data_IF_148147359069
#
_entry.id   IF_148147359069
#
_cell.length_a   1.000
_cell.length_b   1.000
_cell.length_c   1.000
_cell.angle_alpha   90.00
_cell.angle_beta   90.00
_cell.angle_gamma   90.00
#
_symmetry.space_group_name_H-M   'P 1'
#
loop_
_entity.id
_entity.type
_entity.pdbx_description
1 polymer ?
#
# COMPACT_ATOMS: atom_id res chain seq x y z
N UNK A 1 -40.42 35.79 44.31
CA UNK A 1 -41.08 35.22 43.19
C UNK A 1 -40.47 35.80 42.19
N UNK A 2 -38.99 36.08 42.16
CA UNK A 2 -38.42 36.84 41.05
C UNK A 2 -36.77 35.71 40.95
N UNK A 3 -36.86 34.62 41.99
CA UNK A 3 -35.14 34.11 41.74
C UNK A 3 -35.47 33.08 41.25
N UNK A 4 -36.41 32.55 41.18
CA UNK A 4 -36.79 30.87 40.18
C UNK A 4 -36.51 31.31 39.08
N UNK A 5 -36.48 32.02 38.14
CA UNK A 5 -36.83 32.25 36.76
C UNK A 5 -35.54 32.15 35.91
N UNK A 6 -34.01 32.12 36.83
CA UNK A 6 -33.00 32.01 35.72
C UNK A 6 -31.91 30.86 35.88
N UNK A 7 -32.49 29.87 36.83
CA UNK A 7 -32.02 28.59 36.40
C UNK A 7 -32.41 27.74 35.66
N UNK A 8 -33.89 28.12 35.34
CA UNK A 8 -34.79 27.25 33.78
C UNK A 8 -33.91 27.56 32.55
N UNK A 9 -33.43 28.99 32.55
CA UNK A 9 -32.70 29.30 31.37
C UNK A 9 -31.10 29.13 30.97
N UNK A 10 -30.38 28.13 32.21
CA UNK A 10 -29.05 27.89 31.52
C UNK A 10 -29.11 26.46 31.61
N UNK A 11 -30.25 25.31 31.54
CA UNK A 11 -30.04 23.78 31.65
C UNK A 11 -30.43 23.41 29.84
N UNK A 12 -30.68 24.56 29.08
CA UNK A 12 -31.15 24.26 27.80
C UNK A 12 -29.50 24.31 27.12
N UNK A 13 -29.17 24.88 27.38
CA UNK A 13 -27.46 24.55 26.37
C UNK A 13 -26.60 23.69 26.52
N UNK A 14 -26.86 22.49 27.42
CA UNK A 14 -26.13 21.55 27.04
C UNK A 14 -26.76 20.12 26.33
N UNK A 15 -28.19 20.53 25.79
CA UNK A 15 -28.44 19.43 25.01
C UNK A 15 -28.40 19.60 23.05
N UNK A 16 -27.76 20.77 22.97
CA UNK A 16 -27.23 20.75 21.15
C UNK A 16 -25.93 20.18 20.94
N UNK A 17 -25.56 18.95 21.61
CA UNK A 17 -24.49 18.92 20.80
C UNK A 17 -24.53 17.55 20.63
N UNK A 18 -25.69 16.90 19.82
CA UNK A 18 -25.87 15.80 19.36
C UNK A 18 -24.67 16.02 18.29
N UNK A 19 -23.87 15.19 18.16
CA UNK A 19 -22.90 15.33 17.31
C UNK A 19 -23.34 13.86 16.50
N UNK A 20 -24.05 14.51 15.32
CA UNK A 20 -24.53 14.13 14.01
C UNK A 20 -23.28 12.52 13.97
N UNK A 21 -23.94 11.32 13.98
CA UNK A 21 -23.20 10.56 14.32
C UNK A 21 -23.33 10.38 12.04
N UNK A 22 -22.52 10.96 11.60
CA UNK A 22 -21.88 11.25 10.25
C UNK A 22 -22.09 9.69 9.74
N UNK A 23 -23.47 9.64 8.94
CA UNK A 23 -23.55 8.03 8.30
C UNK A 23 -22.33 7.79 7.39
N UNK A 24 -22.08 6.88 7.96
CA UNK A 24 -20.65 6.08 7.33
C UNK A 24 -20.65 5.59 6.06
N UNK A 25 -20.53 6.24 5.43
CA UNK A 25 -20.79 5.87 3.75
C UNK A 25 -19.97 4.68 3.51
N UNK A 26 -20.80 3.55 2.55
CA UNK A 26 -20.61 2.57 2.65
C UNK A 26 -19.45 2.43 1.25
N UNK A 27 -18.18 1.66 1.79
CA UNK A 27 -17.39 1.13 0.92
C UNK A 27 -17.90 -0.04 -0.21
N UNK A 28 -17.68 -0.06 -1.24
CA UNK A 28 -17.90 -1.15 -2.26
C UNK A 28 -16.45 -2.40 -2.65
N UNK A 29 -16.28 -2.98 -2.91
CA UNK A 29 -15.75 -4.38 -3.39
C UNK A 29 -15.01 -3.38 -4.93
N UNK A 30 -16.04 -3.27 -5.46
CA UNK A 30 -15.78 -2.56 -6.89
C UNK A 30 -14.95 -1.27 -6.99
N UNK A 31 -15.52 -0.27 -5.85
CA UNK A 31 -14.48 1.08 -5.72
C UNK A 31 -12.86 1.03 -5.46
N UNK A 32 -12.57 -0.24 -4.60
CA UNK A 32 -11.46 -0.50 -4.38
C UNK A 32 -10.69 -0.74 -5.68
N UNK A 33 -10.92 -1.21 -6.83
CA UNK A 33 -10.34 -1.29 -8.06
C UNK A 33 -9.49 -0.31 -8.66
N UNK A 34 -9.84 0.81 -7.95
CA UNK A 34 -8.74 2.21 -7.93
C UNK A 34 -8.14 2.26 -7.11
N UNK A 35 -7.57 1.19 -6.05
CA UNK A 35 -6.59 1.98 -5.23
C UNK A 35 -6.01 0.34 -5.09
N UNK A 36 -4.68 1.30 -4.51
CA UNK A 36 -4.07 -0.15 -4.16
C UNK A 36 -3.05 0.37 -2.34
N UNK A 37 -2.90 -1.32 -2.18
CA UNK A 37 -1.90 -0.83 -0.77
C UNK A 37 -0.49 -1.01 -0.58
N UNK A 38 0.53 0.42 -0.42
CA UNK A 38 1.67 -0.29 -0.59
C UNK A 38 2.22 -0.24 1.12
N UNK A 39 2.63 -1.86 1.29
CA UNK A 39 2.82 -1.82 2.87
C UNK A 39 4.50 -2.40 3.16
N UNK A 40 5.23 -2.04 4.15
CA UNK A 40 6.04 -2.52 4.39
C UNK A 40 5.83 -3.27 5.58
N UNK A 41 6.46 -4.36 6.21
CA UNK A 41 6.56 -5.15 7.21
C UNK A 41 7.60 -5.75 7.41
N UNK A 42 7.87 -5.89 8.91
CA UNK A 42 9.50 -6.74 9.31
C UNK A 42 8.63 -8.12 9.06
N UNK A 43 9.42 -8.73 8.72
CA UNK A 43 9.15 -10.49 8.57
C UNK A 43 10.18 -11.31 10.22
N UNK A 44 10.29 -12.03 10.18
CA UNK A 44 10.39 -12.97 11.26
C UNK A 44 12.10 -12.67 11.57
N UNK A 45 12.89 -12.34 10.40
CA UNK A 45 13.96 -12.29 10.69
C UNK A 45 15.03 -10.88 10.82
N UNK A 46 13.64 -10.28 11.27
CA UNK A 46 13.65 -9.02 11.35
C UNK A 46 13.82 -7.73 10.31
N UNK A 47 14.03 -8.63 9.10
CA UNK A 47 14.29 -7.42 7.83
C UNK A 47 12.89 -7.20 7.32
N UNK A 48 13.25 -5.77 6.83
CA UNK A 48 12.27 -5.11 5.88
C UNK A 48 11.82 -5.54 4.95
N UNK A 49 10.42 -5.88 4.55
CA UNK A 49 9.83 -6.41 3.24
C UNK A 49 8.61 -5.47 3.01
N UNK A 50 8.64 -5.16 1.52
CA UNK A 50 7.89 -4.44 0.42
C UNK A 50 6.46 -5.08 0.46
N UNK A 51 5.77 -4.88 0.46
CA UNK A 51 4.40 -5.52 -0.79
C UNK A 51 3.46 -4.38 -0.57
N UNK A 52 2.98 -5.06 -2.36
CA UNK A 52 1.84 -4.60 -3.03
C UNK A 52 0.34 -5.12 -2.94
N UNK A 53 -0.49 -4.56 -2.07
CA UNK A 53 -1.86 -4.98 -2.29
C UNK A 53 -2.57 -4.73 -3.08
N UNK A 54 -3.30 -4.97 -4.14
CA UNK A 54 -3.89 -4.19 -5.29
C UNK A 54 -5.39 -5.48 -5.26
N UNK A 55 -6.50 -4.89 -6.10
CA UNK A 55 -7.60 -5.21 -6.69
C UNK A 55 -8.07 -5.19 -7.76
N UNK A 56 -8.29 -6.06 -8.54
CA UNK A 56 -8.93 -6.42 -9.67
C UNK A 56 -10.15 -7.09 -10.25
N UNK A 57 -10.97 -6.67 -11.10
CA UNK A 57 -11.94 -7.50 -11.54
C UNK A 57 -12.05 -8.62 -12.22
N UNK A 58 -11.93 -9.91 -12.09
CA UNK A 58 -12.12 -10.92 -12.95
C UNK A 58 -13.15 -11.48 -13.10
N UNK A 59 -13.93 -11.34 -14.20
CA UNK A 59 -14.68 -11.87 -14.58
C UNK A 59 -16.21 -11.55 -14.07
N UNK A 60 -15.67 -10.23 -13.18
CA UNK A 60 -17.39 -10.23 -12.21
C UNK A 60 -16.89 -10.37 -10.68
N UNK A 61 -15.78 -10.78 -10.25
CA UNK A 61 -15.19 -11.22 -8.86
C UNK A 61 -14.17 -10.39 -8.77
N UNK A 62 -14.74 -9.19 -8.12
CA UNK A 62 -13.26 -8.36 -7.17
C UNK A 62 -12.28 -9.18 -6.42
N UNK A 63 -11.22 -9.88 -6.53
CA UNK A 63 -9.78 -10.63 -6.36
C UNK A 63 -9.05 -9.08 -5.95
N UNK A 64 -8.87 -8.69 -4.19
CA UNK A 64 -7.38 -8.67 -3.80
C UNK A 64 -6.15 -9.22 -4.08
N UNK A 65 -5.01 -8.81 -4.55
CA UNK A 65 -3.97 -9.38 -4.99
C UNK A 65 -2.99 -9.04 -4.43
N UNK A 66 -1.85 -9.66 -3.18
CA UNK A 66 -0.94 -9.56 -2.88
C UNK A 66 0.53 -9.76 -3.25
N UNK A 67 1.23 -8.63 -3.70
CA UNK A 67 2.47 -9.32 -4.35
C UNK A 67 3.89 -8.51 -3.28
N UNK A 68 4.96 -9.72 -3.43
CA UNK A 68 5.76 -9.75 -2.37
C UNK A 68 6.71 -10.26 -3.51
N UNK A 69 8.41 -9.91 -2.69
CA UNK A 69 9.36 -10.69 -2.61
C UNK A 69 9.23 -11.91 -2.18
N UNK A 70 9.34 -12.94 -3.51
CA UNK A 70 9.31 -14.53 -2.91
C UNK A 70 7.81 -15.12 -3.45
N UNK A 71 6.73 -14.54 -3.53
CA UNK A 71 5.46 -14.72 -3.65
C UNK A 71 4.31 -13.52 -3.72
N UNK A 72 2.87 -14.66 -4.26
CA UNK A 72 1.73 -14.11 -4.75
C UNK A 72 0.40 -14.57 -3.90
N UNK A 73 -0.36 -13.79 -3.69
CA UNK A 73 -1.49 -14.95 -2.84
C UNK A 73 -2.42 -14.09 -3.48
N UNK A 74 -3.88 -14.47 -4.35
CA UNK A 74 -4.52 -13.96 -4.07
C UNK A 74 -6.08 -14.33 -3.55
N UNK A 75 -7.05 -13.72 -2.92
CA UNK A 75 -8.25 -13.38 -2.36
C UNK A 75 -9.21 -12.64 -2.99
N UNK A 76 -10.32 -13.32 -3.00
CA UNK A 76 -11.69 -12.75 -3.67
C UNK A 76 -12.49 -11.53 -2.17
N UNK A 77 -12.66 -10.12 -2.42
CA UNK A 77 -12.63 -9.01 -1.48
C UNK A 77 -14.41 -9.72 -1.00
N UNK A 78 -14.09 -9.45 0.23
CA UNK A 78 -15.77 -9.69 0.64
C UNK A 78 -15.84 -8.33 2.12
N UNK A 79 -16.01 -7.07 1.43
CA UNK A 79 -16.42 -5.83 2.47
C UNK A 79 -17.26 -5.87 3.43
N UNK A 80 -17.60 -6.43 4.67
CA UNK A 80 -17.99 -6.12 6.03
C UNK A 80 -17.67 -4.85 7.19
N UNK A 81 -18.78 -4.04 6.60
CA UNK A 81 -18.47 -2.80 7.94
C UNK A 81 -17.49 -1.91 7.14
N UNK A 82 -17.34 -1.33 6.12
CA UNK A 82 -15.92 -1.04 5.20
C UNK A 82 -14.82 -1.69 5.74
N UNK A 83 -14.80 -2.84 6.31
CA UNK A 83 -13.67 -3.52 6.31
C UNK A 83 -13.39 -4.90 5.43
N UNK A 84 -11.90 -5.14 5.03
CA UNK A 84 -11.34 -6.66 4.18
C UNK A 84 -10.24 -7.16 5.16
N UNK A 85 -10.61 -8.76 5.40
CA UNK A 85 -9.69 -9.55 5.74
C UNK A 85 -8.95 -10.65 4.89
N UNK A 86 -8.06 -10.00 4.56
CA UNK A 86 -7.00 -10.55 4.09
C UNK A 86 -6.24 -11.19 4.48
N UNK A 87 -6.48 -13.26 4.51
CA UNK A 87 -5.49 -14.23 4.65
C UNK A 87 -4.30 -13.82 3.93
N UNK A 88 -3.39 -13.94 4.99
CA UNK A 88 -1.80 -14.36 4.00
C UNK A 88 -1.51 -15.97 4.11
N UNK A 89 -2.27 -16.85 3.93
CA UNK A 89 -1.50 -18.41 4.50
C UNK A 89 -0.31 -18.22 5.35
N UNK A 90 -0.22 -17.62 6.05
CA UNK A 90 1.30 -17.38 6.79
C UNK A 90 0.26 -18.09 7.81
N UNK A 91 0.99 -19.55 8.56
CA UNK A 91 -0.10 -20.35 9.94
C UNK A 91 1.48 -19.96 11.05
N UNK A 92 1.65 -19.82 12.61
CA UNK A 92 2.62 -19.97 13.45
C UNK A 92 1.33 -20.14 14.33
N UNK A 93 2.33 -21.32 14.83
CA UNK A 93 1.31 -21.96 16.45
C UNK A 93 -0.08 -22.52 15.89
N UNK A 94 -0.44 -23.12 14.30
CA UNK A 94 -1.69 -23.11 14.64
C UNK A 94 -3.06 -21.60 14.34
N UNK A 95 -2.16 -20.58 14.36
CA UNK A 95 -2.93 -19.46 13.93
C UNK A 95 -2.66 -18.99 12.62
N UNK A 96 -3.81 -18.48 12.05
CA UNK A 96 -3.50 -18.07 10.42
C UNK A 96 -3.02 -16.88 10.68
N UNK A 97 -2.51 -16.06 10.13
CA UNK A 97 -2.08 -14.38 9.44
C UNK A 97 -2.93 -13.94 9.01
N UNK A 98 -3.78 -12.92 9.36
CA UNK A 98 -4.64 -12.03 8.44
C UNK A 98 -4.54 -10.62 8.42
N UNK A 99 -4.47 -10.31 7.67
CA UNK A 99 -4.63 -8.36 6.96
C UNK A 99 -5.86 -8.26 7.14
N UNK A 100 -6.06 -7.47 8.46
CA UNK A 100 -7.31 -6.73 8.18
C UNK A 100 -7.15 -4.88 8.19
N UNK A 101 -7.82 -4.34 7.07
CA UNK A 101 -8.15 -3.19 6.43
C UNK A 101 -9.21 -2.51 6.69
N UNK A 102 -9.38 -1.49 7.21
CA UNK A 102 -10.64 -1.04 7.41
C UNK A 102 -10.16 0.72 6.76
N UNK A 103 -11.35 0.48 5.79
CA UNK A 103 -11.51 2.01 5.08
C UNK A 103 -12.56 2.69 5.39
N UNK A 104 -12.05 4.14 4.99
CA UNK A 104 -13.24 4.98 5.18
C UNK A 104 -13.39 5.63 3.46
N UNK A 105 -15.00 5.95 3.36
CA UNK A 105 -15.34 6.69 1.88
C UNK A 105 -15.33 7.97 2.24
N UNK A 106 -14.55 8.91 2.36
CA UNK A 106 -15.04 10.89 2.44
C UNK A 106 -15.94 11.17 1.91
N UNK A 107 -16.67 12.41 2.17
CA UNK A 107 -17.46 13.16 0.96
C UNK A 107 -17.17 13.36 0.06
N UNK A 108 -16.00 13.92 -0.40
CA UNK A 108 -15.48 13.69 -1.93
C UNK A 108 -15.95 12.38 -3.25
N UNK A 109 -16.10 11.25 -2.30
CA UNK A 109 -15.99 9.95 -2.97
C UNK A 109 -14.75 9.55 -2.77
N UNK A 110 -13.84 9.81 -2.06
CA UNK A 110 -12.54 9.29 -1.83
C UNK A 110 -12.48 8.58 -0.87
N UNK A 111 -12.13 6.76 -1.26
CA UNK A 111 -11.38 6.28 -0.29
C UNK A 111 -9.89 6.58 0.54
N UNK A 112 -10.37 6.36 1.63
CA UNK A 112 -8.91 5.93 2.22
C UNK A 112 -8.65 4.79 3.36
N UNK A 113 -7.18 4.55 3.52
CA UNK A 113 -7.05 3.24 4.15
C UNK A 113 -7.19 4.19 5.60
N UNK A 114 -8.20 3.75 6.37
CA UNK A 114 -8.21 4.14 7.67
C UNK A 114 -7.16 3.68 8.92
N UNK A 115 -7.19 2.50 8.50
CA UNK A 115 -6.18 1.47 9.30
C UNK A 115 -5.59 -0.06 8.61
N UNK A 116 -5.01 -0.16 9.16
CA UNK A 116 -4.54 -1.97 8.38
C UNK A 116 -3.40 -2.45 10.18
N UNK A 117 -3.86 -3.37 10.47
CA UNK A 117 -3.38 -4.94 11.76
C UNK A 117 -3.57 -5.71 11.26
N UNK A 118 -2.32 -6.32 11.57
CA UNK A 118 -2.11 -7.89 12.11
C UNK A 118 -2.80 -8.40 12.77
N UNK A 119 -4.05 -9.66 12.56
CA UNK A 119 -4.56 -10.33 13.40
C UNK A 119 -3.88 -11.88 13.54
N UNK A 120 -3.78 -12.63 14.39
CA UNK A 120 -3.17 -14.20 14.17
C UNK A 120 -1.60 -14.05 14.95
N UNK A 121 -0.96 -13.89 14.56
CA UNK A 121 0.49 -13.87 14.77
C UNK A 121 1.13 -12.15 15.71
N UNK A 122 1.93 -12.41 16.28
CA UNK A 122 2.56 -11.15 16.61
C UNK A 122 4.37 -11.40 16.00
N UNK A 123 4.83 -12.03 15.49
CA UNK A 123 6.27 -11.88 15.00
C UNK A 123 6.29 -11.18 13.83
N UNK A 124 5.56 -11.02 13.39
CA UNK A 124 5.49 -9.94 11.90
C UNK A 124 5.14 -8.38 12.52
N UNK A 125 5.37 -7.31 12.06
CA UNK A 125 5.10 -6.31 12.44
C UNK A 125 4.64 -5.37 11.01
N UNK A 126 3.48 -5.02 11.41
CA UNK A 126 3.30 -3.71 10.14
C UNK A 126 4.07 -2.33 10.36
N UNK A 127 5.46 -1.89 9.80
CA UNK A 127 5.98 -0.95 9.88
C UNK A 127 4.95 0.79 9.72
N UNK A 128 4.59 0.40 7.97
CA UNK A 128 4.13 1.55 7.74
C UNK A 128 3.23 0.62 6.85
N UNK A 129 1.84 1.48 5.84
CA UNK A 129 1.01 1.49 5.22
C UNK A 129 0.71 2.46 4.85
N UNK A 130 0.69 2.67 2.95
CA UNK A 130 -0.13 3.87 2.66
C UNK A 130 -0.72 3.65 1.23
N UNK A 131 -2.36 4.08 1.30
CA UNK A 131 -2.86 3.40 -0.09
C UNK A 131 -3.25 4.68 -0.79
N UNK A 132 -2.94 4.63 -2.20
CA UNK A 132 -2.75 5.47 -3.80
C UNK A 132 -4.24 4.80 -4.38
N UNK A 133 -3.86 5.91 -4.65
CA UNK A 133 -5.38 5.54 -6.38
C UNK A 133 -3.94 4.87 -7.34
N UNK A 134 -4.45 4.06 -8.12
CA UNK A 134 -3.80 3.16 -9.19
C UNK A 134 -3.57 4.49 -10.06
N UNK A 135 -4.58 5.39 -10.63
CA UNK A 135 -4.05 6.70 -10.99
C UNK A 135 -2.81 7.32 -10.59
N UNK A 136 -2.79 7.52 -9.36
CA UNK A 136 -1.01 8.53 -8.99
C UNK A 136 -0.31 7.51 -9.32
N UNK A 137 -0.11 6.39 -9.68
CA UNK A 137 1.10 5.31 -9.57
C UNK A 137 1.84 6.19 -10.74
N UNK A 138 3.27 6.27 -10.28
CA UNK A 138 4.58 7.28 -11.25
C UNK A 138 4.43 6.41 -12.00
N UNK A 139 4.44 6.83 -13.61
CA UNK A 139 4.80 6.21 -14.77
C UNK A 139 6.37 6.26 -14.63
N UNK A 140 6.95 5.09 -14.49
CA UNK A 140 7.50 4.46 -14.77
C UNK A 140 9.06 3.80 -15.93
N UNK A 141 7.75 3.80 -17.01
CA UNK A 141 8.69 3.23 -18.42
C UNK A 141 9.78 4.16 -18.55
N UNK A 142 10.68 3.15 -19.02
CA UNK A 142 11.87 4.07 -19.99
C UNK A 142 12.66 4.89 -18.82
N UNK A 143 11.89 4.56 -17.19
CA UNK A 143 12.52 5.82 -16.42
C UNK A 143 14.08 5.49 -15.57
N UNK A 144 14.80 5.94 -14.95
CA UNK A 144 16.12 5.89 -14.48
C UNK A 144 15.22 6.31 -12.24
N UNK A 145 16.31 5.57 -11.51
CA UNK A 145 15.89 5.64 -10.03
C UNK A 145 16.92 6.01 -9.51
N UNK A 146 17.42 6.96 -8.66
CA UNK A 146 18.55 6.99 -8.34
C UNK A 146 18.65 6.08 -6.93
N UNK A 147 19.66 5.81 -6.36
CA UNK A 147 19.04 5.04 -4.80
C UNK A 147 19.89 5.97 -3.71
N UNK A 148 19.13 5.98 -2.51
CA UNK A 148 19.34 7.16 -1.73
C UNK A 148 19.55 6.12 -0.73
N UNK A 149 19.46 5.06 -0.09
CA UNK A 149 19.63 4.10 0.70
C UNK A 149 20.75 2.82 0.27
N UNK A 150 21.16 2.68 1.54
CA UNK A 150 22.17 1.18 0.77
C UNK A 150 23.80 1.05 0.69
N UNK A 151 24.09 -0.01 1.19
CA UNK A 151 25.60 -0.66 0.55
C UNK A 151 26.33 0.63 0.06
N UNK A 152 27.68 1.59 -0.15
CA UNK A 152 27.95 2.06 -1.41
C UNK A 152 28.45 1.18 -2.45
N UNK A 153 28.67 -0.29 -1.95
CA UNK A 153 28.84 -0.97 -3.59
C UNK A 153 27.88 -0.99 -3.95
N UNK A 154 26.53 -1.16 -4.19
CA UNK A 154 25.31 -0.90 -4.47
C UNK A 154 25.28 -0.03 -5.12
N UNK A 155 24.82 -0.72 -6.73
CA UNK A 155 24.44 0.22 -8.11
C UNK A 155 23.73 1.12 -7.89
N UNK A 156 24.54 2.28 -7.85
CA UNK A 156 23.45 3.68 -7.85
C UNK A 156 22.25 3.69 -8.39
N UNK A 157 21.98 3.66 -9.72
CA UNK A 157 20.63 3.49 -10.36
C UNK A 157 20.02 1.89 -10.98
N UNK A 158 18.74 2.35 -10.82
CA UNK A 158 17.73 1.17 -11.08
C UNK A 158 17.21 2.17 -12.16
N UNK A 159 16.92 1.35 -13.54
CA UNK A 159 16.47 1.49 -14.55
C UNK A 159 15.33 0.95 -15.20
N UNK A 160 14.36 1.19 -15.78
CA UNK A 160 13.16 0.00 -16.60
C UNK A 160 12.90 0.38 -17.59
N UNK A 161 12.58 -0.75 -18.67
CA UNK A 161 12.54 -0.57 -20.45
C UNK A 161 11.30 0.50 -20.61
N UNK A 162 11.51 0.99 -21.37
CA UNK A 162 10.23 1.48 -22.07
C UNK A 162 8.69 0.53 -21.93
N UNK A 163 8.62 -0.52 -22.45
CA UNK A 163 7.95 -0.92 -22.78
C UNK A 163 7.66 -1.91 -21.46
N UNK A 164 7.87 -1.89 -20.28
CA UNK A 164 7.57 -2.21 -19.33
C UNK A 164 8.51 -4.09 -18.92
N UNK A 165 9.31 -4.52 -19.86
CA UNK A 165 9.56 -5.88 -19.53
C UNK A 165 10.66 -6.25 -18.66
N UNK A 166 11.49 -5.17 -18.81
CA UNK A 166 13.01 -5.14 -18.60
C UNK A 166 13.38 -4.28 -16.99
N UNK A 167 14.68 -4.22 -16.62
CA UNK A 167 15.59 -3.75 -15.48
C UNK A 167 16.66 -4.18 -15.72
N UNK A 168 17.35 -2.77 -15.07
CA UNK A 168 18.87 -2.86 -14.36
C UNK A 168 18.81 -2.41 -13.34
N UNK A 169 19.62 -3.12 -12.45
CA UNK A 169 20.31 -2.02 -11.14
C UNK A 169 21.54 -2.20 -12.16
N UNK A 170 22.28 -0.35 -12.20
CA UNK A 170 22.76 0.30 -13.30
C UNK A 170 24.09 0.74 -12.71
N UNK A 171 25.55 0.58 -12.41
CA UNK A 171 26.81 1.29 -12.33
C UNK A 171 27.08 3.15 -12.55
N UNK A 172 25.95 2.77 -14.35
CA UNK A 172 26.08 4.49 -14.78
C UNK A 172 24.69 4.89 -15.87
N UNK A 173 24.62 5.72 -16.24
CA UNK A 173 23.45 6.30 -16.70
C UNK A 173 23.23 6.10 -18.18
N UNK A 174 23.89 5.27 -18.87
CA UNK A 174 23.94 4.36 -19.76
C UNK A 174 24.36 3.07 -20.44
N UNK A 175 23.93 2.66 -19.30
CA UNK A 175 23.31 0.63 -19.01
C UNK A 175 22.18 0.69 -19.03
N UNK A 176 22.13 -0.69 -20.37
CA UNK A 176 20.36 -0.79 -20.76
C UNK A 176 19.55 -1.81 -19.82
N UNK A 177 18.84 -1.55 -19.95
CA UNK A 177 18.20 -2.62 -18.65
C UNK A 177 17.93 -4.30 -20.07
N UNK A 178 18.16 -5.06 -18.76
CA UNK A 178 18.95 -6.22 -19.35
C UNK A 178 18.27 -7.70 -18.75
N UNK A 179 17.27 -7.55 -17.35
CA UNK A 179 17.09 -8.26 -16.79
C UNK A 179 15.00 -8.21 -17.00
N UNK A 180 14.92 -9.63 -17.39
CA UNK A 180 13.59 -9.30 -17.51
C UNK A 180 12.22 -9.56 -16.41
N UNK A 181 11.25 -9.28 -16.57
CA UNK A 181 10.61 -9.03 -15.42
C UNK A 181 9.05 -8.88 -16.09
N UNK A 182 7.92 -8.62 -15.24
CA UNK A 182 6.84 -7.86 -15.32
C UNK A 182 6.06 -6.68 -14.49
N UNK A 183 5.07 -5.88 -15.07
CA UNK A 183 4.27 -5.05 -14.26
C UNK A 183 3.22 -6.07 -13.44
N UNK A 184 2.86 -5.73 -12.54
CA UNK A 184 1.87 -5.81 -11.47
C UNK A 184 1.03 -5.28 -11.17
N UNK A 185 -0.13 -5.62 -11.26
CA UNK A 185 -1.55 -4.58 -10.54
C UNK A 185 -1.67 -3.27 -11.32
N UNK A 186 -1.72 -3.63 -12.57
CA UNK A 186 -1.76 -2.03 -13.34
C UNK A 186 -0.86 -1.20 -13.29
N UNK A 187 0.54 -1.65 -13.33
CA UNK A 187 1.89 -1.05 -13.15
C UNK A 187 2.32 -0.65 -12.09
N UNK A 188 1.72 -1.07 -10.64
CA UNK A 188 1.74 -0.67 -8.95
C UNK A 188 3.29 -0.84 -8.83
N UNK A 189 3.46 -2.48 -9.27
CA UNK A 189 4.89 -2.59 -9.42
C UNK A 189 5.54 -3.62 -10.45
N UNK A 190 6.84 -4.09 -10.30
CA UNK A 190 7.63 -4.83 -11.59
C UNK A 190 7.91 -6.22 -10.63
N UNK A 191 8.23 -7.13 -11.11
CA UNK A 191 8.70 -8.15 -10.50
C UNK A 191 10.41 -8.78 -11.70
N UNK A 192 10.46 -9.37 -10.99
CA UNK A 192 12.20 -10.16 -11.80
C UNK A 192 11.56 -11.59 -12.00
N UNK A 193 11.58 -11.88 -13.08
CA UNK A 193 11.51 -13.29 -13.87
C UNK A 193 12.07 -14.10 -13.64
N UNK A 194 13.09 -13.85 -13.40
CA UNK A 194 14.40 -15.06 -13.14
C UNK A 194 14.71 -15.00 -11.78
N UNK A 195 14.37 -14.25 -10.66
CA UNK A 195 14.63 -13.77 -9.28
C UNK A 195 13.23 -13.40 -8.80
N UNK A 196 12.58 -14.53 -8.74
CA UNK A 196 11.41 -13.72 -7.84
C UNK A 196 11.24 -13.31 -6.12
N UNK A 197 12.28 -13.58 -5.64
CA UNK A 197 12.88 -12.81 -4.38
C UNK A 197 12.93 -10.90 -4.94
N UNK A 198 12.92 -10.67 -6.06
CA UNK A 198 12.99 -8.94 -6.33
C UNK A 198 11.74 -8.46 -6.63
N UNK A 199 11.11 -7.49 -6.35
CA UNK A 199 10.08 -6.89 -6.41
C UNK A 199 10.53 -4.86 -6.22
N UNK A 200 9.78 -4.26 -7.34
CA UNK A 200 9.79 -2.92 -7.14
C UNK A 200 8.28 -2.18 -7.25
N UNK A 201 8.16 -1.14 -6.10
CA UNK A 201 6.86 -0.77 -5.66
C UNK A 201 6.96 0.43 -6.27
N UNK A 202 6.06 1.00 -7.04
CA UNK A 202 5.67 2.45 -7.19
C UNK A 202 5.09 3.24 -6.08
N UNK A 203 5.24 4.14 -5.88
CA UNK A 203 4.64 4.92 -5.14
C UNK A 203 4.65 6.60 -5.33
N UNK A 204 3.45 7.34 -5.44
CA UNK A 204 3.55 8.96 -5.51
C UNK A 204 4.18 9.94 -4.26
N UNK A 205 4.16 9.22 -3.13
CA UNK A 205 4.94 9.05 -1.53
C UNK A 205 5.30 8.25 -1.28
N UNK A 206 5.99 8.75 0.20
CA UNK A 206 6.16 7.60 0.82
C UNK A 206 6.88 7.96 2.17
N UNK A 207 6.63 7.80 3.34
CA UNK A 207 6.41 7.97 4.85
C UNK A 207 6.41 9.79 4.86
N UNK A 208 5.54 10.58 4.60
CA UNK A 208 5.88 12.00 3.98
C UNK A 208 6.57 12.34 3.23
N UNK A 209 7.32 11.34 2.51
CA UNK A 209 8.13 12.02 1.27
C UNK A 209 7.37 11.98 -0.18
N UNK A 210 6.99 13.56 -0.06
CA UNK A 210 5.92 13.83 -1.55
C UNK A 210 6.60 13.41 -2.61
N UNK A 211 7.54 12.91 -3.19
CA UNK A 211 8.85 12.66 -4.06
C UNK A 211 8.29 11.52 -4.68
N UNK A 212 7.76 11.11 -5.94
CA UNK A 212 8.27 9.71 -6.47
C UNK A 212 9.38 8.76 -6.09
N UNK A 213 8.47 7.71 -5.68
CA UNK A 213 9.53 6.16 -5.05
C UNK A 213 9.27 4.90 -5.56
N UNK A 214 10.87 4.49 -5.63
CA UNK A 214 10.48 3.37 -5.49
C UNK A 214 11.04 2.31 -4.73
N UNK A 215 9.94 1.98 -3.86
CA UNK A 215 10.20 0.50 -2.90
C UNK A 215 11.26 -0.72 -3.51
N UNK A 216 11.71 -1.19 -2.81
CA UNK A 216 13.08 -2.18 -2.99
C UNK A 216 13.18 -3.53 -2.41
N UNK A 217 12.69 -4.10 -2.70
CA UNK A 217 12.63 -5.65 -1.75
C UNK A 217 13.52 -6.38 -2.26
N UNK A 218 14.80 -6.42 -2.17
CA UNK A 218 15.91 -6.81 -2.50
C UNK A 218 17.31 -6.78 -1.06
N UNK A 219 16.53 -6.92 0.16
CA UNK A 219 17.41 -6.10 1.54
C UNK A 219 17.04 -4.29 1.14
N UNK A 220 16.80 -4.04 1.94
CA UNK A 220 16.06 -2.71 2.59
C UNK A 220 16.92 -1.56 1.82
N UNK A 221 16.49 -1.33 0.95
CA UNK A 221 16.62 -0.06 -0.66
C UNK A 221 15.35 0.92 -0.70
N UNK A 222 15.52 2.21 -0.13
CA UNK A 222 14.30 3.07 -0.90
C UNK A 222 15.58 3.64 -2.50
N UNK A 223 14.69 4.01 -3.50
CA UNK A 223 15.40 5.30 -4.41
C UNK A 223 14.42 5.81 -4.87
N UNK A 224 15.05 6.70 -5.29
CA UNK A 224 14.06 8.19 -5.79
C UNK A 224 14.75 8.35 -6.92
N UNK A 225 13.26 9.39 -8.09
CA UNK A 225 13.30 9.85 -9.03
C UNK A 225 13.98 10.85 -8.93
N UNK A 226 15.47 11.28 -9.64
CA UNK A 226 16.45 12.52 -9.82
C UNK A 226 16.59 11.82 -11.40
N UNK A 227 16.20 13.55 -12.20
CA UNK A 227 16.97 13.65 -13.34
C UNK A 227 18.15 14.26 -13.10
N UNK A 228 19.29 13.83 -13.70
CA UNK A 228 20.94 14.64 -13.38
C UNK A 228 20.18 14.79 -14.90
#
# INVERSE_FOLDING_TARGET
MKELSIILCLLILFMACKKDKSAISPVTAAELTNYYVALERLDEDGKTKYRALYFENNNGTINATQDGAGGRRGQAVVIENNSFRFDLGEETNGTVTILLLTFEKQNNGKIILKSLTNEGTSSRQIVHAEMYATTSVPDWAGKTFSRKSGPASYAPYIKFSADKSMYVFASSTTELPQFPGYAIGRSVGFKDDRAPSKMFLFVPSWKGNAKENVLVDTAPVVATYGQE
#
